data_IF_323026790130
#
_entry.id   IF_323026790130
#
_cell.length_a   1.000
_cell.length_b   1.000
_cell.length_c   1.000
_cell.angle_alpha   90.00
_cell.angle_beta   90.00
_cell.angle_gamma   90.00
#
_symmetry.space_group_name_H-M   'P 1'
#
loop_
_entity.id
_entity.type
_entity.pdbx_description
1 polymer ?
#
# COMPACT_ATOMS: atom_id res chain seq x y z
N UNK A 1 5.91 1.43 31.88
CA UNK A 1 4.94 0.96 30.61
C UNK A 1 5.98 0.03 29.86
N UNK A 2 6.98 -0.37 30.05
CA UNK A 2 8.34 -0.72 29.57
C UNK A 2 8.20 -2.12 29.29
N UNK A 3 7.18 -3.20 29.17
CA UNK A 3 7.21 -4.74 29.16
C UNK A 3 5.88 -5.00 28.34
N UNK A 4 6.39 -5.89 27.07
CA UNK A 4 5.37 -5.91 26.15
C UNK A 4 4.36 -6.79 26.94
N UNK A 5 3.46 -6.74 26.51
CA UNK A 5 1.91 -7.40 26.83
C UNK A 5 2.79 -9.15 26.98
N UNK A 6 2.00 -10.03 28.00
CA UNK A 6 1.86 -11.55 27.89
C UNK A 6 1.53 -11.89 27.06
N UNK A 7 1.35 -12.52 25.68
CA UNK A 7 0.62 -12.84 24.53
C UNK A 7 0.41 -14.50 24.99
N UNK A 8 -0.17 -15.45 24.35
CA UNK A 8 -0.43 -16.77 25.15
C UNK A 8 -0.68 -17.29 23.51
N UNK A 9 0.39 -18.35 23.00
CA UNK A 9 -0.15 -18.94 21.77
C UNK A 9 -1.54 -19.89 21.98
N UNK A 10 -1.89 -20.34 20.80
CA UNK A 10 -3.16 -20.23 20.85
C UNK A 10 -3.29 -21.81 19.14
N UNK A 11 -3.66 -22.66 19.42
CA UNK A 11 -3.72 -24.04 18.28
C UNK A 11 -5.14 -24.25 17.87
N UNK A 12 -5.39 -24.00 16.99
CA UNK A 12 -6.45 -24.13 16.40
C UNK A 12 -6.72 -25.56 15.50
N UNK A 13 -7.65 -26.25 15.61
CA UNK A 13 -7.37 -27.91 14.67
C UNK A 13 -9.14 -27.70 14.32
N UNK A 14 -9.27 -27.54 12.97
CA UNK A 14 -10.71 -27.29 12.66
C UNK A 14 -10.96 -27.78 11.30
N UNK A 15 -12.20 -28.24 10.82
CA UNK A 15 -12.47 -28.98 9.74
C UNK A 15 -12.65 -28.42 8.66
N UNK A 16 -11.61 -28.95 7.18
CA UNK A 16 -11.79 -27.68 6.12
C UNK A 16 -12.74 -26.85 5.56
N UNK A 17 -13.44 -27.14 5.95
CA UNK A 17 -15.00 -26.61 5.47
C UNK A 17 -15.33 -25.39 7.03
N UNK A 18 -14.79 -24.89 7.79
CA UNK A 18 -14.56 -24.29 8.45
C UNK A 18 -13.46 -23.34 8.95
N UNK A 19 -12.51 -23.88 7.92
CA UNK A 19 -11.16 -22.76 8.06
C UNK A 19 -11.33 -21.08 7.10
N UNK A 20 -11.93 -21.05 6.55
CA UNK A 20 -12.51 -19.68 6.30
C UNK A 20 -13.02 -18.70 6.97
N UNK A 21 -14.29 -19.39 7.64
CA UNK A 21 -15.46 -18.62 8.27
C UNK A 21 -14.15 -18.29 9.94
N UNK A 22 -13.49 -19.33 10.37
CA UNK A 22 -12.55 -18.93 11.36
C UNK A 22 -11.56 -18.37 10.96
N UNK A 23 -10.91 -17.76 10.13
CA UNK A 23 -9.59 -16.84 9.73
C UNK A 23 -10.83 -15.98 9.40
N UNK A 24 -11.22 -15.82 8.87
CA UNK A 24 -12.66 -14.43 9.00
C UNK A 24 -12.97 -14.03 10.57
N UNK A 25 -13.48 -14.65 11.00
CA UNK A 25 -13.88 -14.24 12.20
C UNK A 25 -13.05 -13.97 13.32
N UNK A 26 -11.64 -14.71 13.42
CA UNK A 26 -10.28 -13.79 14.25
C UNK A 26 -9.92 -12.52 13.72
N UNK A 27 -9.67 -12.37 11.98
CA UNK A 27 -8.93 -11.49 11.73
C UNK A 27 -10.19 -10.44 12.16
N UNK A 28 -11.36 -10.54 11.79
CA UNK A 28 -12.29 -9.26 11.90
C UNK A 28 -12.08 -8.80 13.73
N UNK A 29 -12.13 -9.61 14.57
CA UNK A 29 -11.70 -9.25 15.85
C UNK A 29 -10.55 -8.64 16.02
N UNK A 30 -9.72 -8.77 15.30
CA UNK A 30 -8.33 -8.41 15.43
C UNK A 30 -7.64 -8.65 16.84
N UNK A 31 -7.83 -9.05 18.07
CA UNK A 31 -7.38 -9.72 18.99
C UNK A 31 -6.45 -10.80 18.93
N UNK A 32 -6.11 -11.41 17.59
CA UNK A 32 -5.07 -12.26 17.84
C UNK A 32 -4.28 -12.16 16.57
N UNK A 33 -2.91 -12.68 16.40
CA UNK A 33 -2.39 -12.89 14.97
C UNK A 33 -2.44 -14.13 14.86
N UNK A 34 -2.79 -14.06 13.57
CA UNK A 34 -2.76 -15.35 12.55
C UNK A 34 -1.19 -15.74 12.33
N UNK A 35 -1.19 -16.97 12.22
CA UNK A 35 0.39 -17.27 11.46
C UNK A 35 0.05 -18.42 10.88
N UNK A 36 0.38 -18.81 9.07
CA UNK A 36 1.20 -19.95 8.63
C UNK A 36 1.86 -20.79 8.95
N UNK A 37 1.68 -22.27 9.27
CA UNK A 37 2.12 -23.36 9.65
C UNK A 37 2.57 -24.26 8.65
N UNK A 38 2.34 -24.16 7.54
CA UNK A 38 2.75 -24.63 6.22
C UNK A 38 3.99 -25.41 6.11
N UNK A 39 4.90 -24.78 6.51
CA UNK A 39 5.64 -25.11 6.31
C UNK A 39 6.49 -25.94 7.52
N UNK A 40 5.75 -25.72 8.66
CA UNK A 40 6.54 -26.61 9.93
C UNK A 40 5.44 -28.01 9.59
N UNK A 41 4.37 -27.61 9.11
CA UNK A 41 3.77 -29.42 8.75
C UNK A 41 4.32 -30.07 7.75
N UNK A 42 5.27 -29.34 6.61
CA UNK A 42 5.86 -30.18 5.52
C UNK A 42 7.33 -30.85 6.24
N UNK A 43 7.50 -29.65 6.92
CA UNK A 43 9.28 -30.57 7.42
C UNK A 43 9.01 -31.46 8.60
N UNK A 44 7.64 -31.70 9.10
CA UNK A 44 7.15 -32.54 10.19
C UNK A 44 6.67 -33.61 9.17
N UNK A 45 7.33 -35.11 9.13
CA UNK A 45 6.82 -36.28 8.75
C UNK A 45 5.10 -36.91 9.53
N UNK A 46 5.20 -36.30 10.92
CA UNK A 46 4.25 -37.41 11.37
C UNK A 46 3.10 -36.31 11.13
N UNK A 47 3.38 -35.26 11.04
CA UNK A 47 2.22 -33.88 11.26
C UNK A 47 1.87 -33.98 9.60
N UNK A 48 2.75 -34.12 8.44
CA UNK A 48 2.24 -34.22 7.29
C UNK A 48 1.29 -35.17 6.57
N UNK A 49 1.61 -36.48 7.53
CA UNK A 49 0.51 -37.53 7.86
C UNK A 49 -0.75 -37.25 7.99
N UNK A 50 -0.71 -36.35 9.15
CA UNK A 50 -2.37 -35.73 9.92
C UNK A 50 -3.14 -35.22 8.97
N UNK A 51 -2.25 -33.69 8.61
CA UNK A 51 -3.30 -32.09 8.31
C UNK A 51 -2.36 -32.06 7.15
N UNK A 52 -3.38 -31.50 6.29
CA UNK A 52 -2.61 -30.95 4.70
C UNK A 52 -2.44 -29.61 5.04
N UNK A 53 -1.62 -28.95 4.71
CA UNK A 53 -1.12 -27.88 4.48
C UNK A 53 -2.00 -26.72 3.76
N UNK A 54 -2.53 -25.67 4.20
CA UNK A 54 -3.06 -24.36 3.15
C UNK A 54 -2.15 -24.25 1.55
N UNK A 55 -3.35 -24.54 0.75
CA UNK A 55 -2.91 -24.30 -0.76
C UNK A 55 -3.23 -22.60 -0.75
N UNK A 56 -2.21 -21.70 -1.72
CA UNK A 56 -2.03 -20.66 -1.87
C UNK A 56 -3.75 -20.42 -2.99
N UNK A 57 -3.88 -19.65 -3.11
CA UNK A 57 -5.38 -19.03 -3.30
C UNK A 57 -5.21 -18.90 -4.88
N UNK A 58 -6.05 -19.37 -6.13
CA UNK A 58 -5.67 -18.86 -7.32
C UNK A 58 -6.11 -17.67 -7.44
N UNK A 59 -6.46 -17.06 -6.59
CA UNK A 59 -7.30 -15.76 -7.20
C UNK A 59 -5.63 -14.75 -6.27
N UNK A 60 -4.86 -14.92 -5.66
CA UNK A 60 -4.12 -14.59 -5.40
C UNK A 60 -3.39 -13.25 -6.59
N UNK A 61 -2.56 -13.76 -7.12
CA UNK A 61 -2.31 -12.94 -8.69
C UNK A 61 -3.29 -11.55 -9.04
N UNK A 62 -4.84 -12.10 -8.80
CA UNK A 62 -6.18 -10.92 -9.64
C UNK A 62 -6.03 -10.09 -8.45
N UNK A 63 -5.94 -10.65 -6.85
CA UNK A 63 -6.15 -9.29 -5.32
C UNK A 63 -5.17 -8.87 -5.28
N UNK A 64 -3.57 -9.24 -5.99
CA UNK A 64 -2.28 -8.19 -5.94
C UNK A 64 -2.18 -7.60 -7.20
N UNK A 65 -3.14 -7.67 -8.53
CA UNK A 65 -3.01 -6.51 -9.28
C UNK A 65 -4.34 -5.66 -8.77
N UNK A 66 -5.52 -5.98 -8.75
CA UNK A 66 -6.49 -4.99 -8.19
C UNK A 66 -5.78 -4.04 -6.90
N UNK A 67 -5.29 -4.26 -5.99
CA UNK A 67 -4.85 -3.85 -4.98
C UNK A 67 -3.64 -2.91 -5.45
N UNK A 68 -2.48 -3.42 -6.25
CA UNK A 68 -1.91 -2.48 -7.04
C UNK A 68 -2.91 -1.59 -7.73
N UNK A 69 -3.56 -1.62 -8.38
CA UNK A 69 -4.18 -0.78 -9.30
C UNK A 69 -5.26 0.62 -8.20
N UNK A 70 -5.72 0.61 -6.69
CA UNK A 70 -6.15 0.64 -6.08
C UNK A 70 -5.14 1.50 -5.34
N UNK A 71 -3.94 1.32 -5.03
CA UNK A 71 -2.55 1.99 -4.86
C UNK A 71 -2.24 3.04 -5.47
N UNK A 72 -2.30 2.65 -6.65
CA UNK A 72 -1.84 3.80 -8.05
C UNK A 72 -3.33 5.11 -8.19
N UNK A 73 -4.63 4.36 -7.58
CA UNK A 73 -5.68 5.70 -7.91
C UNK A 73 -5.07 6.62 -6.16
N UNK A 74 -4.84 5.71 -5.42
CA UNK A 74 -4.61 6.35 -4.08
C UNK A 74 -3.52 7.19 -3.84
N UNK A 75 -2.61 7.10 -4.67
CA UNK A 75 -1.47 7.58 -4.69
C UNK A 75 -1.44 9.14 -5.67
N UNK A 76 -2.60 8.73 -6.79
CA UNK A 76 -2.72 9.98 -7.67
C UNK A 76 -4.32 11.38 -6.86
N UNK A 77 -4.86 10.56 -6.08
CA UNK A 77 -5.43 11.69 -5.46
C UNK A 77 -5.20 11.71 -4.08
N UNK A 78 -4.29 11.21 -3.53
CA UNK A 78 -4.18 11.11 -2.19
C UNK A 78 -3.43 12.60 -1.78
N UNK A 79 -2.67 13.37 -2.68
CA UNK A 79 -2.29 14.70 -2.25
C UNK A 79 -3.31 15.63 -2.42
N UNK A 80 -4.86 15.45 -2.76
CA UNK A 80 -5.79 16.06 -2.75
C UNK A 80 -6.85 15.80 -1.55
N UNK A 81 -6.80 14.52 -0.84
CA UNK A 81 -7.66 14.15 0.05
C UNK A 81 -6.88 14.28 1.76
N UNK A 82 -5.75 14.28 2.03
CA UNK A 82 -5.08 14.40 2.62
C UNK A 82 -5.23 16.00 3.84
N UNK A 83 -6.68 15.67 4.69
CA UNK A 83 -6.83 16.61 5.48
C UNK A 83 -6.29 16.25 6.97
N UNK A 84 -5.21 17.86 6.83
CA UNK A 84 -4.58 18.33 8.51
C UNK A 84 -4.66 17.26 9.54
N UNK A 85 -3.55 16.36 9.70
CA UNK A 85 -2.58 16.00 10.53
C UNK A 85 -1.56 16.81 10.86
N UNK A 86 -1.44 17.35 11.86
CA UNK A 86 -0.53 18.07 13.06
C UNK A 86 0.58 16.97 13.19
N UNK A 87 1.99 17.72 13.38
CA UNK A 87 2.87 16.89 14.12
C UNK A 87 2.32 16.64 15.64
N UNK A 88 1.53 17.47 15.97
CA UNK A 88 1.54 16.86 17.56
C UNK A 88 0.30 15.33 17.55
N UNK A 89 -0.50 15.38 16.15
CA UNK A 89 -1.28 13.98 16.09
C UNK A 89 -0.52 12.97 15.87
N UNK A 90 0.53 13.41 14.89
CA UNK A 90 1.60 12.35 14.35
C UNK A 90 2.17 11.24 15.98
N UNK A 91 2.44 12.50 17.32
CA UNK A 91 3.22 12.37 18.34
C UNK A 91 2.18 11.52 18.89
N UNK A 92 1.24 11.90 19.36
CA UNK A 92 0.43 11.25 20.01
C UNK A 92 -0.63 9.62 19.58
N UNK A 93 -0.53 9.86 18.23
CA UNK A 93 -0.93 8.60 17.52
C UNK A 93 0.25 7.19 17.71
N UNK A 94 1.60 7.26 18.29
CA UNK A 94 2.52 6.75 18.95
C UNK A 94 2.32 6.14 20.13
N UNK A 95 1.53 7.20 20.98
CA UNK A 95 1.29 7.00 22.37
C UNK A 95 0.07 6.40 22.58
N UNK A 96 -1.19 6.66 22.20
CA UNK A 96 -1.98 6.09 21.69
C UNK A 96 -2.62 6.23 20.52
N UNK A 97 -1.98 4.61 19.69
CA UNK A 97 -2.55 4.83 18.23
C UNK A 97 -4.24 4.60 18.09
N UNK A 98 -4.98 5.61 17.56
CA UNK A 98 -6.14 5.47 17.20
C UNK A 98 -6.49 3.86 16.94
N UNK A 99 -7.84 3.23 17.40
CA UNK A 99 -8.27 1.77 16.86
C UNK A 99 -8.78 1.52 15.58
N UNK A 100 -8.74 1.01 14.93
CA UNK A 100 -9.40 0.81 13.36
C UNK A 100 -10.83 1.38 13.76
N UNK A 101 -11.63 2.32 13.20
CA UNK A 101 -13.19 2.31 13.09
C UNK A 101 -13.59 0.72 12.49
N UNK A 102 -14.54 0.01 12.84
CA UNK A 102 -15.16 -0.89 12.00
C UNK A 102 -15.65 -0.42 11.46
N UNK A 103 -16.11 -0.44 9.79
CA UNK A 103 -16.64 0.09 8.97
C UNK A 103 -17.46 -0.84 8.71
N UNK A 104 -18.79 -1.33 8.22
CA UNK A 104 -19.67 -2.11 7.97
C UNK A 104 -19.62 -2.22 6.63
N UNK A 105 -18.91 -3.43 5.99
CA UNK A 105 -18.57 -3.67 4.31
C UNK A 105 -19.92 -4.90 4.04
N UNK A 106 -20.12 -4.90 2.79
CA UNK A 106 -21.17 -5.67 2.53
C UNK A 106 -20.51 -7.33 2.36
N UNK A 107 -21.02 -8.34 2.96
CA UNK A 107 -20.59 -9.38 2.88
C UNK A 107 -20.65 -10.14 1.43
N UNK A 108 -19.60 -10.41 0.81
CA UNK A 108 -19.03 -10.95 -0.54
C UNK A 108 -18.47 -11.79 -0.28
N UNK A 109 -18.63 -12.71 -1.12
CA UNK A 109 -17.70 -13.79 -1.76
C UNK A 109 -16.67 -13.42 -2.13
N UNK A 110 -15.37 -14.10 -2.31
CA UNK A 110 -14.35 -13.85 -2.79
C UNK A 110 -14.61 -13.35 -4.70
N UNK A 111 -15.03 -13.95 -5.11
CA UNK A 111 -15.40 -13.77 -7.10
C UNK A 111 -16.59 -12.52 -6.90
N UNK A 112 -17.82 -12.52 -6.16
CA UNK A 112 -18.51 -11.04 -6.58
C UNK A 112 -17.68 -10.16 -5.74
N UNK A 113 -16.70 -9.79 -4.85
CA UNK A 113 -15.62 -8.99 -3.96
C UNK A 113 -15.04 -8.51 -5.24
N UNK A 114 -14.31 -9.72 -6.34
CA UNK A 114 -13.21 -9.20 -7.49
C UNK A 114 -14.39 -8.38 -8.82
N UNK A 115 -15.41 -9.48 -8.41
CA UNK A 115 -16.32 -8.86 -10.11
C UNK A 115 -16.50 -7.06 -9.37
N UNK A 116 -17.04 -7.00 -8.05
CA UNK A 116 -17.61 -5.45 -7.53
C UNK A 116 -16.19 -4.49 -7.57
N UNK A 117 -15.07 -5.06 -7.62
CA UNK A 117 -13.54 -4.72 -7.35
C UNK A 117 -13.23 -3.72 -8.94
N UNK A 118 -13.22 -4.89 -10.12
CA UNK A 118 -13.38 -4.51 -10.98
C UNK A 118 -14.34 -3.64 -11.62
N UNK A 119 -15.10 -3.77 -11.58
CA UNK A 119 -16.41 -2.96 -11.87
C UNK A 119 -15.99 -1.64 -11.29
N UNK A 120 -15.97 -1.39 -10.03
CA UNK A 120 -15.61 -0.10 -9.46
C UNK A 120 -14.16 0.88 -9.82
N UNK A 121 -13.08 -0.11 -9.91
CA UNK A 121 -11.88 0.25 -10.32
C UNK A 121 -11.99 0.91 -11.46
N UNK A 122 -12.38 0.54 -12.86
CA UNK A 122 -12.52 0.39 -14.12
C UNK A 122 -13.82 2.03 -14.64
N UNK A 123 -14.72 2.29 -13.54
CA UNK A 123 -15.37 3.64 -13.38
C UNK A 123 -14.47 4.91 -12.83
N UNK A 124 -13.49 4.67 -12.34
CA UNK A 124 -12.71 5.67 -11.53
C UNK A 124 -11.76 5.77 -12.36
N UNK A 125 -11.10 4.75 -13.04
CA UNK A 125 -10.13 4.81 -14.17
C UNK A 125 -10.21 5.67 -15.08
N UNK A 126 -11.60 5.48 -15.99
CA UNK A 126 -12.50 6.11 -16.63
C UNK A 126 -12.19 7.36 -16.43
N UNK A 127 -12.37 7.95 -15.37
CA UNK A 127 -12.31 9.65 -14.57
C UNK A 127 -10.77 10.12 -14.70
N UNK A 128 -10.01 9.17 -14.05
CA UNK A 128 -8.68 9.75 -13.74
C UNK A 128 -7.81 9.57 -14.87
N UNK A 129 -7.64 8.71 -15.87
CA UNK A 129 -6.84 8.46 -16.84
C UNK A 129 -6.38 9.80 -17.73
N UNK A 130 -7.53 10.62 -17.99
CA UNK A 130 -7.22 11.86 -18.68
C UNK A 130 -6.16 12.70 -17.36
N UNK A 131 -6.44 12.85 -16.57
CA UNK A 131 -6.03 14.03 -15.10
C UNK A 131 -4.42 12.92 -15.03
N UNK A 132 -4.29 12.01 -14.88
CA UNK A 132 -2.85 10.90 -14.75
C UNK A 132 -2.16 11.62 -16.19
N UNK A 133 -2.74 11.75 -17.46
CA UNK A 133 -2.13 11.86 -18.24
C UNK A 133 -1.65 13.35 -18.55
N UNK A 134 -2.30 14.63 -17.99
CA UNK A 134 -1.97 16.14 -17.65
C UNK A 134 -1.31 16.20 -16.58
N UNK A 135 -1.03 15.84 -15.41
CA UNK A 135 -0.46 15.74 -14.29
C UNK A 135 1.02 15.07 -14.66
N UNK A 136 1.28 14.23 -15.80
CA UNK A 136 2.53 13.31 -16.05
C UNK A 136 3.30 14.43 -17.42
N UNK A 137 2.69 15.11 -18.00
CA UNK A 137 2.96 16.06 -19.13
C UNK A 137 3.26 17.43 -17.92
N UNK A 138 2.41 18.10 -17.16
CA UNK A 138 2.98 19.34 -15.89
C UNK A 138 4.41 18.97 -15.27
N UNK A 139 4.30 17.46 -15.11
CA UNK A 139 5.96 17.27 -14.37
C UNK A 139 6.78 17.40 -14.83
N UNK A 140 6.89 16.81 -16.01
CA UNK A 140 8.09 16.82 -17.22
C UNK A 140 8.38 18.44 -17.38
N UNK A 141 7.32 19.43 -17.53
CA UNK A 141 7.22 20.44 -17.94
C UNK A 141 7.91 21.23 -16.98
N UNK A 142 7.39 21.23 -15.42
CA UNK A 142 7.82 21.60 -14.10
C UNK A 142 9.77 21.09 -14.04
N UNK A 143 10.23 19.80 -14.59
CA UNK A 143 11.11 19.42 -14.46
C UNK A 143 12.35 19.97 -15.51
N UNK A 144 11.78 20.88 -16.74
CA UNK A 144 12.54 21.09 -17.56
C UNK A 144 12.86 22.73 -17.13
N UNK A 145 11.46 23.27 -16.79
CA UNK A 145 11.40 24.56 -16.08
C UNK A 145 12.30 25.03 -14.67
N UNK A 146 12.62 23.70 -14.08
CA UNK A 146 13.67 23.26 -12.50
C UNK A 146 14.98 23.52 -13.31
N UNK A 147 15.10 22.55 -14.21
CA UNK A 147 16.24 22.68 -14.96
C UNK A 147 17.15 23.78 -15.37
N UNK A 148 16.31 24.02 -16.28
CA UNK A 148 16.61 25.58 -17.44
C UNK A 148 16.92 27.08 -15.71
N UNK A 149 15.82 27.24 -14.85
CA UNK A 149 15.99 28.02 -14.03
C UNK A 149 17.31 27.31 -13.38
N UNK A 150 17.76 26.71 -12.80
CA UNK A 150 19.11 26.35 -12.31
C UNK A 150 19.99 26.66 -13.16
N UNK A 151 20.43 26.25 -14.33
CA UNK A 151 20.90 26.56 -16.13
C UNK A 151 21.07 28.29 -15.70
N UNK A 152 19.98 29.04 -15.41
CA UNK A 152 20.01 30.20 -15.65
C UNK A 152 21.00 31.41 -14.88
N UNK A 153 20.37 30.44 -13.44
CA UNK A 153 21.55 30.97 -12.36
C UNK A 153 22.67 31.06 -12.19
N UNK A 154 22.77 29.59 -13.04
CA UNK A 154 24.34 29.26 -12.47
C UNK A 154 25.22 30.15 -13.62
N UNK A 155 24.45 30.52 -14.89
CA UNK A 155 25.20 31.27 -16.06
C UNK A 155 25.19 32.85 -15.37
N UNK A 156 24.02 33.11 -14.81
CA UNK A 156 23.78 34.48 -14.17
C UNK A 156 24.92 34.91 -13.65
N UNK A 157 25.30 34.00 -12.70
CA UNK A 157 26.74 33.65 -11.43
C UNK A 157 28.23 33.99 -12.50
N UNK A 158 28.06 33.36 -13.87
CA UNK A 158 28.79 33.65 -14.68
C UNK A 158 28.96 34.63 -15.63
N UNK A 159 28.98 35.93 -14.75
CA UNK A 159 28.91 37.25 -15.03
C UNK A 159 30.60 37.44 -15.75
N UNK A 160 31.42 36.63 -16.53
CA UNK A 160 32.43 36.38 -16.31
C UNK A 160 32.65 37.54 -17.92
N UNK A 161 33.59 39.12 -17.90
CA UNK A 161 33.53 39.71 -18.82
C UNK A 161 34.84 38.98 -20.10
N UNK A 162 33.62 38.54 -21.25
CA UNK A 162 34.39 37.86 -22.73
C UNK A 162 35.64 39.14 -23.14
N UNK A 163 35.44 39.99 -22.41
CA UNK A 163 36.77 41.11 -23.27
C UNK A 163 37.88 40.25 -22.66
N UNK A 164 37.96 39.58 -21.44
CA UNK A 164 39.26 38.67 -20.94
C UNK A 164 39.75 37.38 -22.02
N UNK A 165 39.30 37.17 -23.05
CA UNK A 165 39.37 36.17 -23.50
C UNK A 165 39.58 36.66 -25.64
N UNK A 166 40.04 38.22 -25.20
CA UNK A 166 40.53 38.81 -26.35
C UNK A 166 42.21 39.48 -25.69
N UNK A 167 43.22 38.84 -24.87
CA UNK A 167 44.47 38.94 -25.49
C UNK A 167 45.17 38.23 -25.15
N UNK A 168 45.68 36.79 -25.94
CA UNK A 168 46.94 36.44 -25.92
C UNK A 168 47.45 36.00 -26.99
N UNK A 169 48.13 37.20 -27.70
CA UNK A 169 48.96 37.28 -28.46
C UNK A 169 50.39 36.87 -28.49
#
# INVERSE_FOLDING_TARGET
>A
MFKTARMRKIRIVTLDKYVAPTVDALHEQGLVQISDISDSIQQDPELAELVTPAKATPYTGKLSSLLMKTNGISELLGNSLSEGHGIKDTLMSFISPDLPVQKNVEDLDTEAFIAKAEETLSKVESKTHVIEGKLSALDSETSELKSNKSLARHLSNFDMDLALLKDSK
#
